data_IF_870404560857
#
_entry.id   IF_870404560857
#
_cell.length_a   1.000
_cell.length_b   1.000
_cell.length_c   1.000
_cell.angle_alpha   90.00
_cell.angle_beta   90.00
_cell.angle_gamma   90.00
#
_symmetry.space_group_name_H-M   'P 1'
#
loop_
_entity.id
_entity.type
_entity.pdbx_description
1 polymer ?
#
# COMPACT_ATOMS: atom_id res chain seq x y z
N UNK A 1 37.75 -40.43 -26.47
CA UNK A 1 37.01 -40.25 -27.24
C UNK A 1 35.99 -39.51 -25.96
N UNK A 2 35.46 -37.59 -26.34
CA UNK A 2 35.20 -36.92 -25.41
C UNK A 2 33.80 -36.61 -25.52
N UNK A 3 32.99 -37.01 -24.59
CA UNK A 3 31.71 -36.73 -25.01
C UNK A 3 31.40 -35.25 -24.18
N UNK A 4 30.90 -34.62 -24.98
CA UNK A 4 30.82 -32.72 -25.04
C UNK A 4 28.83 -33.17 -24.06
N UNK A 5 28.50 -32.50 -22.64
CA UNK A 5 27.56 -33.17 -22.34
C UNK A 5 26.59 -31.39 -22.29
N UNK A 6 26.00 -31.09 -23.35
CA UNK A 6 25.76 -29.54 -23.23
C UNK A 6 24.34 -29.74 -22.24
N UNK A 7 24.32 -28.40 -21.88
CA UNK A 7 23.52 -27.98 -20.33
C UNK A 7 22.67 -27.34 -20.82
N UNK A 8 21.24 -27.57 -21.03
CA UNK A 8 20.09 -26.57 -21.85
C UNK A 8 20.11 -25.50 -20.65
N UNK A 9 19.86 -24.30 -20.66
CA UNK A 9 20.06 -23.68 -19.48
C UNK A 9 18.34 -23.18 -20.15
N UNK A 10 17.16 -23.58 -19.06
CA UNK A 10 16.21 -22.99 -19.25
C UNK A 10 15.85 -21.55 -18.69
N UNK A 11 16.06 -20.29 -19.23
CA UNK A 11 15.47 -19.78 -18.76
C UNK A 11 13.81 -19.15 -18.40
N UNK A 12 13.52 -19.38 -17.31
CA UNK A 12 12.18 -19.66 -16.89
C UNK A 12 11.97 -17.46 -16.80
N UNK A 13 11.51 -17.44 -17.90
CA UNK A 13 10.62 -15.97 -18.00
C UNK A 13 10.11 -15.87 -16.59
N UNK A 14 10.01 -14.94 -15.47
CA UNK A 14 9.17 -15.07 -15.04
C UNK A 14 8.37 -13.96 -15.63
N UNK A 15 7.38 -13.72 -15.65
CA UNK A 15 5.83 -12.72 -16.05
C UNK A 15 5.78 -11.86 -15.11
N UNK A 16 6.80 -10.95 -14.47
CA UNK A 16 6.45 -9.95 -13.59
C UNK A 16 5.27 -8.79 -13.88
N UNK A 17 4.47 -8.94 -13.98
CA UNK A 17 3.46 -7.50 -14.31
C UNK A 17 4.23 -6.62 -13.29
N UNK A 18 4.44 -5.55 -14.28
CA UNK A 18 4.97 -4.01 -14.07
C UNK A 18 4.18 -3.62 -13.32
N UNK A 19 4.09 -3.84 -12.12
CA UNK A 19 3.93 -2.91 -10.96
C UNK A 19 5.24 -1.98 -11.07
N UNK A 20 4.40 -0.48 -10.98
CA UNK A 20 5.64 0.62 -10.75
C UNK A 20 5.20 1.00 -9.61
N UNK A 21 6.19 1.00 -8.68
CA UNK A 21 6.60 1.60 -7.36
C UNK A 21 6.81 3.11 -8.07
N UNK A 22 5.50 3.21 -7.19
CA UNK A 22 5.47 5.03 -6.97
C UNK A 22 7.34 5.49 -6.52
N UNK A 23 7.51 6.96 -6.82
CA UNK A 23 8.29 7.50 -5.89
C UNK A 23 8.56 8.05 -4.43
N UNK A 24 9.88 7.79 -4.21
CA UNK A 24 9.42 7.55 -2.49
C UNK A 24 8.21 8.89 -2.06
N UNK A 25 8.94 10.12 -2.24
CA UNK A 25 8.06 11.49 -1.77
C UNK A 25 6.82 11.41 -2.24
N UNK A 26 6.26 10.73 -3.24
CA UNK A 26 5.25 10.86 -3.31
C UNK A 26 3.90 9.59 -2.95
N UNK A 27 5.04 8.73 -2.76
CA UNK A 27 4.33 7.49 -1.80
C UNK A 27 4.08 7.81 -0.59
N UNK A 28 4.52 9.40 0.31
CA UNK A 28 4.84 9.79 1.55
C UNK A 28 3.47 10.28 1.36
N UNK A 29 3.22 11.24 0.20
CA UNK A 29 1.63 11.91 0.05
C UNK A 29 0.39 10.85 -0.01
N UNK A 30 0.51 9.96 -0.93
CA UNK A 30 -0.21 9.31 -0.71
C UNK A 30 -0.36 7.65 0.36
N UNK A 31 -0.15 8.23 1.44
CA UNK A 31 0.27 7.17 2.13
C UNK A 31 -1.44 7.67 2.88
N UNK A 32 -1.16 8.98 3.22
CA UNK A 32 -2.06 10.14 4.29
C UNK A 32 -3.62 9.88 3.49
N UNK A 33 -4.46 9.93 4.77
CA UNK A 33 -5.72 10.52 4.93
C UNK A 33 -7.01 9.29 3.52
N UNK A 34 -6.37 8.45 2.92
CA UNK A 34 -6.98 7.19 2.53
C UNK A 34 -7.50 6.16 2.99
N UNK A 35 -8.64 5.52 2.94
CA UNK A 35 -8.69 3.55 3.18
C UNK A 35 -7.74 3.24 2.41
N UNK A 36 -7.10 2.59 3.18
CA UNK A 36 -6.29 0.93 3.23
C UNK A 36 -6.98 0.09 3.31
N UNK A 37 -7.34 -1.11 1.92
CA UNK A 37 -8.52 -2.21 2.55
C UNK A 37 -7.83 -3.26 2.04
N UNK A 38 -7.46 -4.38 3.05
CA UNK A 38 -6.43 -5.67 2.89
C UNK A 38 -7.22 -6.36 1.69
N UNK A 39 -9.00 -6.07 1.11
CA UNK A 39 -9.50 -6.96 -0.02
C UNK A 39 -10.04 -5.91 -0.89
N UNK A 40 -10.34 -6.40 -2.07
CA UNK A 40 -11.35 -5.67 -2.70
C UNK A 40 -12.89 -6.40 -2.50
N UNK A 41 -13.56 -5.11 -1.55
CA UNK A 41 -15.20 -5.88 -1.00
C UNK A 41 -15.64 -5.82 -2.25
N UNK A 42 -16.12 -7.71 -2.32
CA UNK A 42 -17.59 -7.75 -3.27
C UNK A 42 -19.11 -7.52 -2.40
N UNK A 43 -19.01 -6.98 -1.18
CA UNK A 43 -20.59 -6.28 -0.71
C UNK A 43 -20.28 -5.97 0.45
N UNK A 44 -21.38 -5.54 1.01
CA UNK A 44 -21.20 -4.78 1.98
C UNK A 44 -21.31 -5.73 4.03
N UNK A 45 -21.33 -6.42 3.80
CA UNK A 45 -20.99 -7.79 4.91
C UNK A 45 -19.56 -8.58 5.21
N UNK A 46 -18.83 -7.83 4.00
CA UNK A 46 -17.82 -8.38 4.06
C UNK A 46 -16.82 -8.12 4.74
N UNK A 47 -15.59 -8.86 5.67
CA UNK A 47 -14.95 -8.11 6.62
C UNK A 47 -13.46 -7.81 6.24
N UNK A 48 -13.21 -6.95 6.79
CA UNK A 48 -12.33 -5.59 5.93
C UNK A 48 -11.47 -5.36 6.97
N UNK A 49 -10.04 -5.94 6.74
CA UNK A 49 -8.81 -4.98 7.56
C UNK A 49 -8.31 -3.48 7.14
N UNK A 50 -8.99 -2.49 7.73
CA UNK A 50 -8.39 -1.05 7.24
C UNK A 50 -7.56 -0.65 7.82
N UNK A 51 -6.29 -0.21 7.24
CA UNK A 51 -5.58 0.87 7.47
C UNK A 51 -5.84 2.52 7.26
N UNK A 52 -6.10 3.79 8.14
CA UNK A 52 -6.41 4.97 7.59
C UNK A 52 -5.51 5.93 8.44
N UNK A 53 -3.81 6.70 7.71
CA UNK A 53 -3.22 7.04 8.41
C UNK A 53 -3.35 8.81 8.21
N UNK A 54 -3.75 9.61 9.46
CA UNK A 54 -4.80 10.84 9.42
C UNK A 54 -4.12 11.63 10.44
N UNK A 55 -2.88 12.28 9.72
CA UNK A 55 -2.03 13.74 10.54
C UNK A 55 -2.73 13.89 11.47
N UNK A 56 -4.18 14.92 11.03
CA UNK A 56 -4.62 15.77 11.24
C UNK A 56 -5.72 15.42 12.64
N UNK A 57 -5.58 14.05 13.01
CA UNK A 57 -6.02 13.80 14.21
C UNK A 57 -5.18 13.01 15.15
N UNK A 58 -3.65 13.85 14.95
CA UNK A 58 -2.62 13.23 15.40
C UNK A 58 -1.65 11.71 15.73
N UNK A 59 -2.39 10.49 14.25
CA UNK A 59 -2.26 9.49 14.50
C UNK A 59 -3.02 8.57 13.54
N UNK A 60 -3.38 7.56 13.36
CA UNK A 60 -4.10 6.85 12.27
C UNK A 60 -4.83 5.77 12.97
N UNK A 61 -5.76 4.69 12.50
CA UNK A 61 -6.66 4.20 12.44
C UNK A 61 -6.49 2.79 11.99
N UNK A 62 -6.34 1.54 12.96
CA UNK A 62 -6.34 0.12 12.07
C UNK A 62 -7.84 -0.17 12.72
N UNK A 63 -8.81 -0.43 11.18
CA UNK A 63 -10.14 -0.84 11.86
C UNK A 63 -10.20 -2.62 11.51
N UNK A 64 -10.98 -3.77 12.62
CA UNK A 64 -11.28 -4.95 11.76
C UNK A 64 -12.98 -4.75 11.59
N UNK A 65 -13.65 -4.72 10.44
CA UNK A 65 -15.08 -4.31 10.35
C UNK A 65 -15.43 -4.73 8.73
N UNK A 66 -16.68 -4.64 8.84
CA UNK A 66 -17.67 -4.39 7.91
C UNK A 66 -17.43 -3.20 7.36
N UNK A 67 -18.47 -2.90 6.45
CA UNK A 67 -18.97 -1.75 6.15
C UNK A 67 -20.15 -0.98 7.06
N UNK A 68 -20.97 -1.84 7.90
CA UNK A 68 -21.22 -1.20 9.13
C UNK A 68 -21.03 -1.91 10.22
N UNK A 69 -20.27 -2.21 10.79
CA UNK A 69 -19.68 -2.82 12.21
C UNK A 69 -18.32 -2.80 12.43
N UNK A 70 -17.53 -2.48 13.32
CA UNK A 70 -16.22 -2.97 13.48
C UNK A 70 -15.53 -3.00 14.19
N UNK A 71 -14.39 -3.16 14.95
CA UNK A 71 -13.66 -2.61 16.27
C UNK A 71 -12.22 -1.60 15.52
N UNK A 72 -11.99 -0.52 16.39
CA UNK A 72 -10.58 0.10 16.13
C UNK A 72 -9.58 0.30 16.81
N UNK A 73 -8.32 0.78 16.42
CA UNK A 73 -7.36 0.71 17.15
C UNK A 73 -6.84 2.11 16.99
N UNK A 74 -6.26 3.05 17.78
CA UNK A 74 -5.60 4.32 17.29
C UNK A 74 -3.69 3.78 17.49
N UNK A 75 -2.94 4.55 16.63
CA UNK A 75 -2.19 4.03 16.46
C UNK A 75 -1.03 5.58 16.45
N UNK A 76 0.20 5.78 16.92
CA UNK A 76 0.66 7.08 15.96
C UNK A 76 1.32 6.75 14.99
N UNK A 77 1.81 7.32 14.52
CA UNK A 77 3.03 7.27 13.18
C UNK A 77 3.52 8.31 12.97
N UNK A 78 4.66 8.27 12.04
CA UNK A 78 5.46 8.86 11.52
C UNK A 78 5.93 8.56 10.23
N UNK A 79 5.74 8.88 8.94
CA UNK A 79 6.06 8.25 7.57
C UNK A 79 6.96 9.22 7.05
N UNK A 80 8.52 8.30 6.46
CA UNK A 80 9.03 8.89 5.49
C UNK A 80 8.32 8.39 4.25
N UNK A 81 9.31 8.28 3.12
CA UNK A 81 9.02 7.83 1.96
C UNK A 81 8.94 6.86 1.58
N UNK A 82 9.57 5.67 2.25
CA UNK A 82 10.34 4.89 2.48
C UNK A 82 10.26 3.71 3.27
N UNK A 83 9.71 4.13 5.02
CA UNK A 83 9.42 4.06 6.36
C UNK A 83 8.10 3.81 6.98
N UNK A 84 7.65 3.39 7.57
CA UNK A 84 6.92 3.95 8.43
C UNK A 84 6.61 3.98 9.84
N UNK A 85 7.13 4.32 10.62
CA UNK A 85 7.39 4.11 12.38
C UNK A 85 6.01 4.11 13.06
N UNK A 86 5.40 2.90 13.45
CA UNK A 86 4.07 3.05 14.25
C UNK A 86 4.49 2.85 15.77
N UNK A 87 3.64 3.45 16.33
CA UNK A 87 3.60 3.30 18.19
C UNK A 87 2.22 3.06 18.40
N UNK A 88 1.76 2.14 18.72
CA UNK A 88 0.68 1.64 19.36
C UNK A 88 0.44 1.69 21.33
N UNK A 89 -0.09 2.77 21.51
CA UNK A 89 -0.44 2.68 22.90
C UNK A 89 -1.20 2.06 23.73
N UNK A 90 -2.28 0.96 23.13
CA UNK A 90 -2.62 -0.06 23.56
C UNK A 90 -1.67 -0.88 24.21
N UNK A 91 -0.62 -1.78 23.65
CA UNK A 91 -0.12 -2.64 23.49
C UNK A 91 1.68 -2.44 23.50
N UNK A 92 1.44 -1.48 23.78
CA UNK A 92 3.32 -0.32 24.08
C UNK A 92 3.97 -1.00 22.48
N UNK A 93 3.57 -1.24 21.89
CA UNK A 93 4.43 -2.01 20.12
C UNK A 93 5.06 -0.83 19.66
N UNK A 94 6.66 -0.79 19.35
CA UNK A 94 6.71 -0.15 18.41
C UNK A 94 7.33 -0.88 17.20
N UNK A 95 7.40 -0.35 15.99
CA UNK A 95 7.52 -1.02 14.54
C UNK A 95 8.03 -0.13 13.72
N UNK A 96 9.05 -0.21 13.24
CA UNK A 96 9.67 0.22 11.96
C UNK A 96 9.24 -0.61 11.16
N UNK A 97 8.34 -0.30 9.73
CA UNK A 97 8.12 -1.31 9.02
C UNK A 97 8.56 -0.37 7.11
N UNK A 98 9.33 -0.75 6.44
CA UNK A 98 9.40 -0.30 4.98
C UNK A 98 8.07 -0.27 4.69
N UNK A 99 7.82 0.05 3.87
CA UNK A 99 6.81 -0.07 2.62
C UNK A 99 6.31 0.94 1.01
N UNK A 100 5.89 0.21 0.46
CA UNK A 100 5.88 0.35 -0.89
C UNK A 100 4.35 0.73 -1.52
N UNK A 101 4.66 1.82 -2.57
CA UNK A 101 2.68 2.23 -3.13
C UNK A 101 3.01 1.90 -4.07
N UNK A 102 2.51 0.89 -5.18
CA UNK A 102 2.47 0.60 -6.63
C UNK A 102 1.37 0.90 -7.05
N UNK A 103 0.86 1.93 -8.45
CA UNK A 103 0.29 1.94 -9.39
C UNK A 103 0.03 0.00 -9.37
N UNK A 104 -1.35 0.41 -9.87
CA UNK A 104 -2.18 -1.24 -10.14
C UNK A 104 -3.26 -1.55 -11.31
N UNK A 105 -3.52 -2.10 -11.98
CA UNK A 105 -5.00 -2.60 -12.45
C UNK A 105 -5.86 -3.27 -11.58
N UNK A 106 -6.59 -2.56 -10.86
CA UNK A 106 -7.38 -3.31 -9.76
C UNK A 106 -8.86 -2.92 -10.62
N UNK A 107 -10.05 -3.59 -9.89
CA UNK A 107 -11.05 -3.58 -10.37
C UNK A 107 -11.39 -2.25 -9.80
N UNK A 108 -12.53 -0.91 -10.59
CA UNK A 108 -12.28 0.22 -10.43
C UNK A 108 -13.33 0.36 -8.54
N UNK A 109 -12.98 1.09 -8.02
CA UNK A 109 -12.30 2.24 -8.26
C UNK A 109 -10.66 1.97 -8.18
N UNK A 110 -10.13 1.10 -7.58
CA UNK A 110 -9.02 0.77 -6.84
C UNK A 110 -7.91 0.71 -7.65
N UNK A 111 -7.00 1.51 -7.78
CA UNK A 111 -6.02 2.13 -8.78
C UNK A 111 -4.33 1.89 -7.75
N UNK A 112 -4.25 1.89 -6.47
CA UNK A 112 -3.12 1.61 -5.44
C UNK A 112 -3.04 0.58 -4.84
N UNK A 113 -1.82 0.00 -4.75
CA UNK A 113 -1.51 -1.19 -3.58
C UNK A 113 -0.35 -0.53 -2.78
N UNK A 114 -0.87 -0.56 -1.14
CA UNK A 114 0.09 -0.87 -0.28
C UNK A 114 0.67 -1.97 -0.22
N UNK A 115 2.11 -1.96 0.56
CA UNK A 115 2.32 -2.61 1.14
C UNK A 115 2.94 -2.45 1.95
N UNK A 116 2.90 -2.99 3.40
CA UNK A 116 3.64 -2.78 4.70
C UNK A 116 4.36 -3.95 5.27
N UNK A 117 5.80 -4.31 5.09
CA UNK A 117 6.41 -5.20 5.08
C UNK A 117 6.63 -5.95 6.67
N UNK A 118 6.54 -5.24 7.62
CA UNK A 118 6.59 -5.42 8.70
C UNK A 118 5.05 -4.56 9.76
N UNK A 119 3.99 -5.54 9.11
CA UNK A 119 2.82 -4.86 9.39
C UNK A 119 2.64 -5.18 10.52
N UNK A 120 1.99 -4.20 12.02
CA UNK A 120 2.16 -4.23 13.51
C UNK A 120 0.49 -5.19 13.31
N UNK A 121 -0.23 -5.29 12.76
CA UNK A 121 -1.75 -5.69 12.14
C UNK A 121 -1.87 -5.40 10.90
N UNK A 122 -3.08 -6.92 10.72
CA UNK A 122 -3.82 -7.44 9.52
C UNK A 122 -2.48 -7.94 8.66
N UNK A 123 -2.90 -7.79 7.35
CA UNK A 123 -1.89 -8.39 6.23
C UNK A 123 -1.22 -7.64 5.64
N UNK A 124 -0.30 -7.54 5.24
CA UNK A 124 0.97 -7.08 4.43
C UNK A 124 0.55 -6.03 3.31
N UNK A 125 -0.65 -6.43 2.55
CA UNK A 125 -0.78 -5.68 1.08
C UNK A 125 -2.17 -5.26 1.19
N UNK A 126 -2.46 -3.97 1.05
CA UNK A 126 -3.72 -3.45 0.88
C UNK A 126 -4.13 -2.65 -0.37
N UNK A 127 -5.21 -1.77 -0.50
CA UNK A 127 -5.36 -1.46 -2.11
C UNK A 127 -6.38 -0.25 -1.74
N UNK A 128 -6.49 0.94 -2.36
CA UNK A 128 -6.30 2.61 -1.99
C UNK A 128 -7.17 2.70 -3.61
N UNK A 129 -7.97 3.88 -3.49
CA UNK A 129 -8.11 5.02 -4.59
C UNK A 129 -7.54 6.09 -4.57
N UNK A 130 -6.87 6.18 -5.12
CA UNK A 130 -6.01 7.44 -5.76
C UNK A 130 -6.74 8.75 -5.40
N UNK A 131 -8.05 8.74 -6.31
CA UNK A 131 -9.45 9.91 -5.66
C UNK A 131 -10.04 10.30 -4.31
N UNK A 132 -9.80 9.55 -3.71
CA UNK A 132 -10.54 9.61 -2.16
C UNK A 132 -9.61 11.35 -1.54
N UNK A 133 -7.99 11.37 -2.37
CA UNK A 133 -7.29 12.47 -1.50
C UNK A 133 -6.92 13.45 -3.10
N UNK A 134 -7.16 12.52 -4.46
CA UNK A 134 -7.13 14.00 -5.23
C UNK A 134 -7.97 13.45 -6.22
N UNK A 135 -9.51 14.18 -5.95
CA UNK A 135 -10.85 13.41 -6.64
C UNK A 135 -10.80 14.31 -7.97
N UNK A 136 -9.81 14.89 -8.55
CA UNK A 136 -9.80 15.23 -10.28
C UNK A 136 -8.35 14.47 -10.70
N UNK A 137 -7.37 14.04 -10.12
CA UNK A 137 -6.40 12.84 -10.43
C UNK A 137 -5.11 14.03 -11.12
N UNK A 138 -5.64 15.29 -10.80
CA UNK A 138 -4.15 15.81 -11.60
C UNK A 138 -3.09 16.34 -11.06
N UNK A 139 -2.83 15.95 -9.79
CA UNK A 139 -1.82 16.01 -8.57
C UNK A 139 -0.55 14.96 -9.03
N UNK A 140 -0.99 14.00 -9.53
CA UNK A 140 -0.16 12.64 -9.61
C UNK A 140 0.24 12.95 -10.65
N UNK A 141 -0.45 12.67 -11.90
CA UNK A 141 -0.35 12.80 -13.01
C UNK A 141 0.56 14.21 -13.40
N UNK A 142 0.36 15.03 -13.02
CA UNK A 142 1.33 16.52 -13.17
C UNK A 142 2.87 16.09 -12.50
N UNK A 143 2.80 15.13 -11.37
CA UNK A 143 4.11 14.91 -10.46
C UNK A 143 4.78 13.82 -11.44
N UNK A 144 3.58 12.51 -11.80
CA UNK A 144 4.34 11.71 -12.98
C UNK A 144 5.23 12.25 -14.14
N UNK A 145 4.60 13.23 -14.68
CA UNK A 145 4.87 13.56 -15.91
C UNK A 145 6.27 14.54 -15.60
N UNK A 146 6.67 15.25 -14.65
CA UNK A 146 7.59 16.31 -14.43
C UNK A 146 8.71 14.81 -14.03
N UNK A 147 8.18 13.93 -13.42
CA UNK A 147 9.85 12.79 -13.58
C UNK A 147 10.18 12.60 -14.50
N UNK A 148 8.83 12.40 -15.85
CA UNK A 148 9.50 12.01 -17.32
C UNK A 148 10.46 13.07 -17.81
N UNK A 149 10.30 14.02 -17.78
CA UNK A 149 10.50 15.21 -18.00
C UNK A 149 9.41 15.59 -19.15
N UNK A 150 8.41 16.03 -18.87
CA UNK A 150 7.17 16.20 -20.10
C UNK A 150 6.93 17.46 -19.40
#
# INVERSE_FOLDING_TARGET
MRIAMLIAISLAACSGSSSTSVPSDEARKLLIDRNWLDVWPTSDRERLHVYRFVPTMGGGVYQDRTLYKGTFELFKFKATGDEIHFDLPETKTKVQSPYTIDAVTGPEPFDLRLTIFESPRGPKVYYGIKAETDPHGMQLEESLAKLRGE
#
